data_IF_735492230304
#
_entry.id   IF_735492230304
#
_cell.length_a   1.000
_cell.length_b   1.000
_cell.length_c   1.000
_cell.angle_alpha   90.00
_cell.angle_beta   90.00
_cell.angle_gamma   90.00
#
_symmetry.space_group_name_H-M   'P 1'
#
loop_
_entity.id
_entity.type
_entity.pdbx_description
1 polymer ?
#
# COMPACT_ATOMS: atom_id res chain seq x y z
N UNK A 1 -54.81 35.36 -27.08
CA UNK A 1 -55.07 37.06 -26.33
C UNK A 1 -53.99 37.26 -26.00
N UNK A 2 -53.35 38.49 -25.93
CA UNK A 2 -52.17 39.48 -25.90
C UNK A 2 -51.61 39.60 -24.85
N UNK A 3 -49.73 39.61 -24.78
CA UNK A 3 -48.85 39.49 -24.05
C UNK A 3 -48.90 40.70 -23.45
N UNK A 4 -48.08 41.35 -22.52
CA UNK A 4 -46.87 42.28 -22.58
C UNK A 4 -46.15 41.90 -21.76
N UNK A 5 -44.47 42.20 -22.57
CA UNK A 5 -43.15 41.92 -22.22
C UNK A 5 -43.06 43.57 -21.11
N UNK A 6 -41.94 43.25 -20.17
CA UNK A 6 -40.96 44.42 -19.82
C UNK A 6 -40.04 43.76 -19.57
N UNK A 7 -39.25 44.99 -19.90
CA UNK A 7 -37.44 44.61 -19.56
C UNK A 7 -36.90 45.61 -18.38
N UNK A 8 -36.05 44.77 -17.76
CA UNK A 8 -34.68 45.57 -17.45
C UNK A 8 -34.57 44.97 -15.87
N UNK A 9 -32.54 44.83 -16.06
CA UNK A 9 -32.78 44.49 -14.31
C UNK A 9 -31.08 43.56 -14.66
N UNK A 10 -29.81 43.74 -15.44
CA UNK A 10 -28.29 43.23 -15.29
C UNK A 10 -28.22 43.50 -13.62
N UNK A 11 -27.69 41.88 -13.37
CA UNK A 11 -26.62 41.43 -12.45
C UNK A 11 -25.98 39.89 -12.76
N UNK A 12 -24.95 39.92 -13.02
CA UNK A 12 -23.70 39.46 -13.14
C UNK A 12 -23.77 38.32 -11.80
N UNK A 13 -24.15 37.00 -11.76
CA UNK A 13 -24.01 36.37 -10.49
C UNK A 13 -23.39 35.35 -11.24
N UNK A 14 -22.03 35.04 -11.14
CA UNK A 14 -20.87 34.29 -11.18
C UNK A 14 -21.79 32.50 -10.45
N UNK A 15 -21.85 31.54 -11.48
CA UNK A 15 -21.75 30.21 -11.20
C UNK A 15 -20.96 29.22 -11.13
N UNK A 16 -20.66 29.17 -9.37
CA UNK A 16 -19.13 28.39 -9.27
C UNK A 16 -19.57 26.78 -9.00
N UNK A 17 -18.95 25.92 -9.83
CA UNK A 17 -19.16 24.74 -10.58
C UNK A 17 -18.57 23.78 -9.20
N UNK A 18 -18.99 22.80 -8.93
CA UNK A 18 -18.95 21.84 -7.54
C UNK A 18 -17.24 21.60 -7.49
N UNK A 19 -16.92 22.39 -6.78
CA UNK A 19 -15.17 22.24 -6.25
C UNK A 19 -14.71 20.74 -5.25
N UNK A 20 -14.14 20.11 -6.47
CA UNK A 20 -13.37 19.49 -5.72
C UNK A 20 -12.56 19.64 -4.59
N UNK A 21 -13.36 19.19 -3.66
CA UNK A 21 -12.47 19.14 -2.13
C UNK A 21 -11.10 18.72 -2.07
N UNK A 22 -9.83 19.52 -2.04
CA UNK A 22 -8.57 18.77 -2.25
C UNK A 22 -8.44 18.47 -0.62
N UNK A 23 -8.28 17.77 -0.44
CA UNK A 23 -7.82 17.22 1.47
C UNK A 23 -6.95 17.84 1.52
N UNK A 24 -6.89 18.91 2.17
CA UNK A 24 -5.80 19.74 2.77
C UNK A 24 -5.07 18.95 3.93
N UNK A 25 -3.92 17.71 3.51
CA UNK A 25 -3.23 17.46 4.35
C UNK A 25 -2.21 18.36 5.02
N UNK A 26 -2.86 18.70 5.67
CA UNK A 26 -2.42 19.67 7.00
C UNK A 26 -1.60 19.10 8.06
N UNK A 27 -0.42 18.23 7.13
CA UNK A 27 0.70 18.05 8.19
C UNK A 27 1.65 19.26 8.71
N UNK A 28 1.48 19.49 10.28
CA UNK A 28 2.62 20.83 11.13
C UNK A 28 3.95 20.23 10.27
N UNK A 29 4.58 21.10 9.57
CA UNK A 29 5.82 20.46 9.25
C UNK A 29 7.16 20.88 10.59
N UNK A 30 6.56 20.72 11.54
CA UNK A 30 7.07 20.86 12.84
C UNK A 30 7.07 20.17 14.08
N UNK A 31 6.14 19.16 14.20
CA UNK A 31 6.38 18.53 14.76
C UNK A 31 7.43 17.13 14.68
N UNK A 32 7.88 17.17 15.84
CA UNK A 32 9.15 15.88 16.16
C UNK A 32 8.14 14.47 15.61
N UNK A 33 8.85 13.89 15.13
CA UNK A 33 8.35 12.43 14.89
C UNK A 33 7.86 11.42 15.68
N UNK A 34 6.73 10.68 15.89
CA UNK A 34 6.39 10.21 17.23
C UNK A 34 7.28 8.81 17.48
N UNK A 35 7.39 7.93 16.28
CA UNK A 35 8.38 6.51 16.20
C UNK A 35 9.21 7.52 15.24
N UNK A 36 10.79 7.43 15.85
CA UNK A 36 11.93 7.52 14.90
C UNK A 36 12.76 6.46 15.27
N UNK A 37 13.28 6.64 14.16
CA UNK A 37 14.23 5.15 13.67
C UNK A 37 15.70 5.79 13.29
N UNK A 38 16.86 5.81 13.82
CA UNK A 38 18.34 5.92 13.09
C UNK A 38 19.30 5.19 12.80
N UNK A 39 19.51 4.95 11.39
CA UNK A 39 20.94 4.40 11.36
C UNK A 39 20.28 2.56 12.31
N UNK A 40 19.55 2.24 12.16
CA UNK A 40 19.25 0.86 12.54
C UNK A 40 20.03 -0.60 11.71
N UNK A 41 20.35 -0.95 12.60
CA UNK A 41 20.91 -2.42 11.61
C UNK A 41 20.89 -3.60 13.20
N UNK A 42 21.06 -4.83 12.39
CA UNK A 42 20.94 -5.93 12.80
C UNK A 42 21.35 -7.29 12.22
N UNK A 43 22.25 -7.98 12.56
CA UNK A 43 23.16 -9.08 12.20
C UNK A 43 22.92 -10.06 13.62
N UNK A 44 22.70 -11.17 12.51
CA UNK A 44 23.06 -12.56 12.75
C UNK A 44 23.82 -13.69 12.83
N UNK A 45 24.75 -14.01 13.21
CA UNK A 45 25.48 -14.25 13.05
C UNK A 45 26.94 -14.15 12.08
N UNK A 46 27.34 -12.67 11.52
CA UNK A 46 27.59 -12.33 10.98
C UNK A 46 26.95 -11.61 9.65
N UNK A 47 25.61 -12.06 9.62
CA UNK A 47 24.79 -11.86 8.14
C UNK A 47 23.37 -10.21 8.53
N UNK A 48 23.81 -9.73 7.81
CA UNK A 48 23.38 -8.29 7.83
C UNK A 48 21.73 -8.49 7.47
N UNK A 49 20.91 -8.71 8.75
CA UNK A 49 18.84 -8.85 7.24
C UNK A 49 18.32 -7.23 8.21
N UNK A 50 18.99 -6.05 8.75
CA UNK A 50 18.51 -5.21 8.60
C UNK A 50 19.59 -4.23 8.79
N UNK A 51 19.87 -2.76 7.56
CA UNK A 51 21.33 -2.21 7.63
C UNK A 51 20.89 -0.64 7.28
N UNK A 52 21.07 -0.35 8.09
CA UNK A 52 20.94 1.32 8.04
C UNK A 52 19.63 1.95 8.26
N UNK A 53 18.65 1.22 8.31
CA UNK A 53 17.38 1.75 8.34
C UNK A 53 17.21 3.21 8.86
N UNK A 54 16.77 4.26 8.32
CA UNK A 54 16.14 5.57 8.81
C UNK A 54 14.50 5.51 8.77
N UNK A 55 13.65 6.18 10.02
CA UNK A 55 12.70 6.02 9.31
C UNK A 55 11.67 6.91 10.35
N UNK A 56 10.77 8.32 10.09
CA UNK A 56 10.06 8.82 10.94
C UNK A 56 8.41 8.30 10.88
N UNK A 57 7.82 8.08 11.62
CA UNK A 57 6.21 7.88 11.92
C UNK A 57 5.61 9.06 12.08
N UNK A 58 4.26 9.47 12.27
CA UNK A 58 3.72 10.50 12.82
C UNK A 58 2.72 10.01 13.93
N UNK A 59 2.81 10.64 15.47
CA UNK A 59 1.71 10.04 16.07
C UNK A 59 0.02 9.65 15.35
N UNK A 60 -0.49 8.90 15.21
CA UNK A 60 -1.71 8.30 14.91
C UNK A 60 -1.91 7.61 13.41
N UNK A 61 -0.72 8.08 12.91
CA UNK A 61 -0.16 7.18 11.70
C UNK A 61 -0.55 6.01 11.36
N UNK A 62 -1.22 5.34 10.45
CA UNK A 62 -0.86 3.79 10.23
C UNK A 62 0.05 3.60 8.64
N UNK A 63 1.30 3.26 9.46
CA UNK A 63 2.49 3.14 8.62
C UNK A 63 2.64 1.69 8.06
N UNK A 64 2.57 1.27 6.79
CA UNK A 64 2.96 -0.50 6.37
C UNK A 64 4.44 -0.42 5.98
N UNK A 65 5.14 -1.43 6.11
CA UNK A 65 6.11 -1.86 5.82
C UNK A 65 6.04 -3.14 4.82
N UNK A 66 6.38 -3.13 3.35
CA UNK A 66 6.02 -4.15 2.51
C UNK A 66 7.11 -4.92 2.11
N UNK A 67 7.61 -5.73 1.82
CA UNK A 67 9.11 -6.54 0.89
C UNK A 67 8.84 -8.14 0.82
N UNK A 68 9.74 -8.74 0.25
CA UNK A 68 9.58 -10.11 -0.46
C UNK A 68 9.83 -10.71 1.11
N UNK A 69 9.41 -12.03 1.36
CA UNK A 69 9.81 -12.77 2.15
C UNK A 69 11.55 -12.93 2.40
N UNK A 70 11.54 -12.59 3.82
CA UNK A 70 13.58 -12.52 4.50
C UNK A 70 14.13 -11.01 4.03
N UNK A 71 13.40 -10.01 3.72
CA UNK A 71 14.09 -9.06 3.46
C UNK A 71 14.23 -8.24 4.54
N UNK A 72 13.86 -8.36 6.04
CA UNK A 72 13.87 -7.85 7.17
C UNK A 72 12.59 -7.14 7.99
N UNK A 73 11.73 -7.28 7.38
CA UNK A 73 10.77 -6.78 7.89
C UNK A 73 10.08 -7.21 9.59
N UNK A 74 9.82 -8.43 9.71
CA UNK A 74 9.59 -9.22 11.45
C UNK A 74 10.63 -8.65 12.00
N UNK A 75 11.76 -8.78 11.83
CA UNK A 75 13.13 -8.41 12.20
C UNK A 75 12.94 -7.22 12.73
N UNK A 76 12.69 -6.20 11.85
CA UNK A 76 12.50 -5.30 12.14
C UNK A 76 11.21 -4.53 13.47
N UNK A 77 10.38 -5.30 12.99
CA UNK A 77 9.28 -4.87 13.87
C UNK A 77 9.44 -5.63 15.53
N UNK A 78 10.39 -6.77 15.32
CA UNK A 78 10.52 -7.13 16.68
C UNK A 78 11.92 -6.34 17.15
N UNK A 79 12.57 -5.49 16.55
CA UNK A 79 13.20 -4.70 17.51
C UNK A 79 12.39 -3.24 18.19
N UNK A 80 11.40 -2.57 17.16
CA UNK A 80 10.76 -1.79 17.57
C UNK A 80 9.51 -2.40 19.04
N UNK A 81 9.41 -3.75 18.92
CA UNK A 81 8.51 -4.35 20.02
C UNK A 81 9.01 -4.79 20.91
N UNK A 82 10.83 -4.45 21.26
CA UNK A 82 11.58 -5.25 21.71
C UNK A 82 11.97 -6.40 22.67
N UNK A 83 11.42 -7.49 21.47
CA UNK A 83 11.89 -8.55 21.09
C UNK A 83 13.20 -9.07 20.60
N UNK A 84 13.91 -8.24 19.87
CA UNK A 84 15.02 -8.19 19.77
C UNK A 84 15.95 -7.00 19.92
N UNK A 85 17.07 -7.11 19.88
CA UNK A 85 18.04 -6.04 20.54
C UNK A 85 18.56 -5.60 19.19
N UNK A 86 18.46 -4.13 18.64
CA UNK A 86 19.52 -3.48 17.63
C UNK A 86 21.17 -4.18 17.55
N UNK A 87 21.70 -4.65 16.51
CA UNK A 87 23.16 -4.49 16.55
C UNK A 87 23.99 -3.15 16.42
N UNK A 88 22.92 -2.08 15.68
CA UNK A 88 23.51 -0.55 15.96
C UNK A 88 21.95 -0.01 15.45
N UNK A 89 22.45 1.90 15.71
CA UNK A 89 21.16 2.48 15.81
C UNK A 89 20.45 2.28 17.09
N UNK A 90 19.27 3.29 16.75
CA UNK A 90 18.57 4.10 18.13
C UNK A 90 17.11 3.80 17.60
N UNK A 91 16.40 3.96 18.21
CA UNK A 91 14.72 3.93 18.64
C UNK A 91 14.31 4.39 19.45
N UNK A 92 13.43 5.37 19.25
CA UNK A 92 12.53 6.53 19.97
C UNK A 92 10.96 6.76 19.55
N UNK A 93 10.75 6.56 20.88
CA UNK A 93 8.95 6.72 21.00
C UNK A 93 8.97 7.74 21.38
N UNK A 94 8.08 8.42 21.23
CA UNK A 94 7.26 10.09 22.38
C UNK A 94 8.60 10.47 22.72
N UNK A 95 9.54 11.23 22.39
CA UNK A 95 10.98 11.36 22.60
C UNK A 95 11.43 10.79 23.40
N UNK A 96 11.30 9.00 23.77
CA UNK A 96 12.07 8.56 24.85
C UNK A 96 13.09 7.12 23.69
N UNK A 97 14.08 7.07 24.26
CA UNK A 97 14.89 5.86 23.86
C UNK A 97 14.54 4.45 23.86
N UNK A 98 14.03 3.47 23.56
CA UNK A 98 13.77 2.18 23.57
C UNK A 98 14.88 1.46 23.44
N UNK A 99 15.62 1.63 22.69
CA UNK A 99 17.44 0.94 22.13
C UNK A 99 17.19 -0.24 23.27
N UNK A 100 17.51 0.02 24.46
CA UNK A 100 17.85 -1.10 25.68
C UNK A 100 16.51 -1.52 26.08
N UNK A 101 15.26 -1.25 26.06
CA UNK A 101 14.08 -1.44 26.78
C UNK A 101 13.38 -3.03 26.62
N UNK A 102 13.55 -3.38 27.30
CA UNK A 102 12.32 -4.91 27.18
C UNK A 102 10.96 -4.61 26.99
N UNK A 103 10.22 -5.26 26.57
CA UNK A 103 9.21 -5.23 25.78
C UNK A 103 7.94 -4.57 26.38
N UNK A 104 8.09 -5.29 27.72
CA UNK A 104 7.38 -5.21 28.93
C UNK A 104 7.41 -3.31 29.41
N UNK A 105 8.11 -2.72 29.33
CA UNK A 105 8.65 -1.43 29.13
C UNK A 105 8.32 -0.32 28.46
N UNK A 106 8.11 -0.68 27.52
CA UNK A 106 7.90 -0.11 26.17
C UNK A 106 6.19 0.30 26.16
N UNK A 107 5.59 1.37 25.08
CA UNK A 107 4.33 1.75 24.81
C UNK A 107 3.82 1.20 24.06
N UNK A 108 4.23 -0.13 23.59
CA UNK A 108 3.81 -0.87 22.73
C UNK A 108 3.24 -2.12 22.65
N UNK A 109 2.36 -2.55 21.99
CA UNK A 109 1.98 -4.29 21.86
C UNK A 109 2.07 -4.65 20.12
N UNK A 110 2.59 -6.13 20.35
CA UNK A 110 2.67 -6.21 19.00
C UNK A 110 1.25 -7.72 19.39
N UNK A 111 1.01 -8.05 17.49
CA UNK A 111 0.24 -9.18 17.52
C UNK A 111 0.60 -9.90 16.22
N UNK A 112 1.24 -10.94 16.57
CA UNK A 112 2.22 -11.62 15.51
C UNK A 112 0.87 -12.40 14.49
N UNK A 113 1.52 -12.95 13.52
CA UNK A 113 1.25 -13.84 12.84
C UNK A 113 0.64 -14.95 13.17
N UNK A 114 0.66 -15.82 14.23
CA UNK A 114 0.11 -16.91 14.53
C UNK A 114 -1.15 -16.50 15.93
N UNK A 115 -1.48 -15.12 16.01
CA UNK A 115 -2.27 -14.50 16.96
C UNK A 115 -1.75 -15.09 18.21
N UNK A 116 -0.94 -16.00 18.70
CA UNK A 116 -0.58 -16.28 19.60
C UNK A 116 -1.95 -16.27 20.93
N UNK A 117 -2.89 -16.73 20.80
CA UNK A 117 -4.04 -16.71 21.25
C UNK A 117 -4.10 -18.13 22.48
N UNK A 118 -4.09 -17.87 23.18
CA UNK A 118 -4.26 -18.91 25.01
C UNK A 118 -5.06 -19.86 24.34
N UNK A 119 -5.07 -21.28 24.14
CA UNK A 119 -6.28 -21.81 23.68
C UNK A 119 -6.60 -22.40 25.13
N UNK A 120 -6.55 -22.40 26.05
CA UNK A 120 -6.81 -23.44 27.02
C UNK A 120 -8.14 -21.91 28.09
N UNK A 121 -7.79 -20.67 27.52
CA UNK A 121 -8.79 -19.72 28.20
C UNK A 121 -9.75 -19.09 27.32
N UNK A 122 -11.09 -18.73 27.87
CA UNK A 122 -11.96 -18.23 27.08
C UNK A 122 -11.53 -17.02 26.89
N UNK A 123 -12.25 -16.60 25.85
CA UNK A 123 -12.93 -14.70 24.92
C UNK A 123 -12.31 -13.81 25.64
N UNK A 124 -13.47 -13.82 26.94
CA UNK A 124 -12.83 -12.49 27.83
C UNK A 124 -11.62 -12.71 28.71
N UNK A 125 -11.11 -14.00 29.11
CA UNK A 125 -10.01 -14.55 29.97
C UNK A 125 -8.41 -14.30 28.65
N UNK A 126 -8.63 -14.19 27.69
CA UNK A 126 -7.53 -14.27 26.50
C UNK A 126 -7.29 -12.38 26.99
N UNK A 127 -8.34 -11.94 26.46
CA UNK A 127 -8.39 -10.17 26.66
C UNK A 127 -7.72 -9.58 27.67
N UNK A 128 -8.25 -10.17 28.90
CA UNK A 128 -8.04 -9.36 30.64
C UNK A 128 -6.50 -10.28 30.97
N UNK A 129 -6.08 -10.64 30.17
CA UNK A 129 -4.76 -11.49 30.92
C UNK A 129 -3.78 -10.15 31.05
N UNK A 130 -3.39 -9.50 30.25
CA UNK A 130 -2.20 -8.30 30.52
C UNK A 130 -3.12 -7.66 31.31
N UNK A 131 -4.40 -6.88 31.55
CA UNK A 131 -4.51 -6.32 32.74
C UNK A 131 -4.53 -7.45 34.38
N UNK A 132 -4.46 -8.31 33.92
CA UNK A 132 -4.38 -9.35 35.58
C UNK A 132 -3.51 -9.16 35.71
N UNK A 133 -2.16 -8.85 34.73
CA UNK A 133 -0.54 -9.04 35.28
C UNK A 133 -0.33 -8.04 35.94
N UNK A 134 -0.85 -6.66 35.26
CA UNK A 134 -1.17 -5.41 35.80
C UNK A 134 -1.32 -5.35 37.29
N UNK A 135 -2.00 -6.22 37.59
CA UNK A 135 -2.87 -5.67 39.41
C UNK A 135 -4.10 -4.85 38.94
N UNK A 136 -4.50 -4.80 37.48
CA UNK A 136 -5.83 -3.78 37.75
C UNK A 136 -6.61 -4.71 38.25
N UNK A 137 -7.96 -3.95 39.42
CA UNK A 137 -8.95 -4.14 40.11
C UNK A 137 -9.88 -5.13 39.21
N UNK A 138 -10.39 -6.15 39.74
CA UNK A 138 -11.39 -6.87 38.87
C UNK A 138 -12.80 -6.43 38.33
N UNK A 139 -13.20 -5.45 38.59
CA UNK A 139 -14.42 -4.43 37.98
C UNK A 139 -13.87 -3.64 36.94
N UNK A 140 -13.22 -3.03 37.42
CA UNK A 140 -11.86 -2.00 36.23
C UNK A 140 -11.91 -3.04 34.86
N UNK A 141 -11.44 -4.81 35.40
CA UNK A 141 -11.17 -5.19 34.13
C UNK A 141 -12.27 -5.66 33.19
N UNK A 142 -13.17 -5.77 33.88
CA UNK A 142 -14.26 -6.61 33.50
C UNK A 142 -15.11 -5.32 32.12
N UNK A 143 -14.80 -4.06 32.79
CA UNK A 143 -15.24 -2.79 31.98
C UNK A 143 -14.72 -2.41 30.70
N UNK A 144 -13.47 -2.40 31.08
CA UNK A 144 -12.49 -2.48 29.81
C UNK A 144 -12.70 -3.73 29.12
N UNK A 145 -12.63 -4.96 29.10
CA UNK A 145 -12.62 -6.30 28.15
C UNK A 145 -14.39 -6.05 27.92
N UNK A 146 -15.42 -5.74 28.18
CA UNK A 146 -16.42 -5.17 27.85
C UNK A 146 -16.11 -4.04 26.56
N UNK A 147 -15.64 -3.11 26.78
CA UNK A 147 -15.70 -2.22 26.01
C UNK A 147 -14.46 -2.69 24.64
N UNK A 148 -13.87 -3.35 24.98
CA UNK A 148 -12.68 -3.68 24.02
C UNK A 148 -13.42 -4.86 23.45
N UNK A 149 -14.30 -5.15 23.78
CA UNK A 149 -15.11 -6.46 22.83
C UNK A 149 -15.74 -5.79 22.21
N UNK A 150 -16.48 -4.99 22.35
CA UNK A 150 -17.16 -3.95 21.80
C UNK A 150 -16.83 -3.51 20.72
N UNK A 151 -15.76 -2.94 20.50
CA UNK A 151 -15.19 -2.57 19.70
C UNK A 151 -14.53 -3.31 18.61
N UNK A 152 -14.44 -4.68 18.92
CA UNK A 152 -14.24 -5.25 17.70
C UNK A 152 -14.98 -6.46 17.45
N UNK A 153 -16.22 -6.53 18.02
CA UNK A 153 -17.33 -6.26 17.36
C UNK A 153 -17.67 -8.25 17.89
N UNK A 154 -17.17 -8.43 19.21
CA UNK A 154 -16.96 -9.66 19.71
C UNK A 154 -18.36 -10.02 21.35
N UNK A 155 -19.25 -8.69 20.84
CA UNK A 155 -19.56 -8.94 22.33
C UNK A 155 -20.71 -10.16 22.19
N UNK A 156 -21.32 -10.77 23.00
CA UNK A 156 -21.52 -12.38 23.13
C UNK A 156 -20.64 -13.45 22.88
N UNK A 157 -19.73 -13.12 22.60
CA UNK A 157 -18.54 -14.44 22.45
C UNK A 157 -17.73 -14.48 23.30
N UNK A 158 -17.70 -13.94 24.77
CA UNK A 158 -16.94 -13.57 26.58
C UNK A 158 -16.26 -14.95 26.55
N UNK A 159 -17.59 -15.85 26.66
CA UNK A 159 -17.34 -17.40 27.21
C UNK A 159 -16.98 -18.50 26.23
N UNK A 160 -16.84 -17.91 25.12
CA UNK A 160 -16.15 -19.09 23.87
C UNK A 160 -14.91 -19.18 23.93
N UNK A 161 -14.05 -20.50 23.36
CA UNK A 161 -12.83 -20.75 23.53
C UNK A 161 -12.32 -20.55 22.16
N UNK A 162 -11.02 -20.42 21.83
CA UNK A 162 -10.57 -20.47 20.92
C UNK A 162 -10.83 -21.06 19.56
N UNK A 163 -11.13 -22.85 20.10
CA UNK A 163 -11.50 -23.93 19.16
C UNK A 163 -13.22 -23.26 18.59
N UNK A 164 -13.76 -22.83 19.22
CA UNK A 164 -15.57 -22.28 18.56
C UNK A 164 -15.49 -20.85 18.16
N UNK A 165 -14.05 -20.68 17.43
CA UNK A 165 -14.53 -19.23 16.76
C UNK A 165 -13.54 -19.41 15.50
N UNK A 166 -14.15 -18.99 14.54
CA UNK A 166 -13.48 -18.59 13.16
C UNK A 166 -12.08 -18.13 13.24
N UNK A 167 -11.29 -17.92 11.98
CA UNK A 167 -10.20 -17.93 12.12
C UNK A 167 -10.56 -15.96 11.69
N UNK A 168 -11.36 -15.17 11.51
CA UNK A 168 -11.37 -13.75 12.02
C UNK A 168 -11.99 -13.56 13.14
N UNK A 169 -12.82 -14.14 13.77
CA UNK A 169 -13.03 -14.00 15.18
C UNK A 169 -11.73 -14.09 16.36
N UNK A 170 -10.98 -15.24 15.68
CA UNK A 170 -9.53 -15.45 16.57
C UNK A 170 -8.84 -14.45 16.07
N UNK A 171 -8.69 -13.97 15.15
CA UNK A 171 -7.56 -12.25 14.98
C UNK A 171 -8.33 -11.00 15.66
N UNK A 172 -9.62 -11.13 15.68
CA UNK A 172 -10.22 -10.00 16.77
C UNK A 172 -9.95 -10.35 18.15
N UNK A 173 -10.12 -11.40 18.87
CA UNK A 173 -9.78 -11.92 19.95
C UNK A 173 -8.02 -11.01 20.20
N UNK A 174 -7.14 -11.73 19.35
CA UNK A 174 -5.98 -11.03 19.10
C UNK A 174 -5.33 -9.59 19.53
N UNK A 175 -6.42 -9.38 18.21
CA UNK A 175 -6.48 -7.72 18.17
C UNK A 175 -7.03 -7.04 19.23
N UNK A 176 -8.12 -7.91 20.20
CA UNK A 176 -8.82 -6.78 21.25
C UNK A 176 -7.55 -6.86 22.81
N UNK A 177 -7.06 -8.17 22.50
CA UNK A 177 -6.12 -9.18 23.66
C UNK A 177 -5.01 -7.58 23.63
N UNK A 178 -4.09 -6.81 22.40
CA UNK A 178 -3.48 -6.14 22.02
C UNK A 178 -3.94 -4.48 22.61
N UNK A 179 -4.95 -4.57 22.46
CA UNK A 179 -5.49 -3.38 22.33
C UNK A 179 -6.08 -3.10 23.75
N UNK A 180 -6.49 -3.97 24.77
CA UNK A 180 -7.18 -3.58 26.02
C UNK A 180 -6.20 -2.77 26.94
N UNK A 181 -4.43 -2.71 26.46
CA UNK A 181 -3.82 -2.28 27.73
C UNK A 181 -3.78 -0.84 27.05
N UNK A 182 -4.41 -0.34 26.02
CA UNK A 182 -4.29 0.95 25.43
C UNK A 182 -2.92 1.65 24.96
N UNK A 183 -2.33 0.79 24.13
CA UNK A 183 -1.02 1.54 23.95
C UNK A 183 -0.87 2.17 23.07
N UNK A 184 0.00 2.83 23.09
CA UNK A 184 0.67 4.42 22.24
C UNK A 184 0.73 3.62 20.67
N UNK A 185 1.71 2.36 20.59
CA UNK A 185 2.07 2.17 19.22
C UNK A 185 1.08 0.64 18.98
N UNK A 186 0.99 0.39 17.94
CA UNK A 186 0.48 -1.28 17.99
C UNK A 186 0.91 -1.55 16.64
N UNK A 187 1.68 -3.10 16.57
CA UNK A 187 2.48 -3.74 15.94
C UNK A 187 1.75 -4.88 15.56
N UNK A 188 1.63 -5.04 14.41
CA UNK A 188 1.05 -6.01 13.21
C UNK A 188 1.58 -6.64 12.33
N UNK A 189 1.77 -8.09 13.05
CA UNK A 189 2.76 -8.84 12.09
C UNK A 189 1.88 -10.24 10.95
N UNK A 190 1.71 -9.32 9.69
CA UNK A 190 0.79 -10.03 8.82
C UNK A 190 -0.78 -10.41 9.21
N UNK A 191 -1.16 -9.21 9.90
CA UNK A 191 -2.39 -9.66 10.68
C UNK A 191 -3.57 -9.99 9.62
N UNK A 192 -3.56 -10.38 8.45
CA UNK A 192 -4.32 -10.25 7.22
C UNK A 192 -4.16 -12.02 7.09
N UNK A 193 -2.72 -12.26 7.13
CA UNK A 193 -2.16 -13.31 5.81
C UNK A 193 -3.29 -14.92 5.95
N UNK A 194 -4.25 -14.99 7.05
CA UNK A 194 -4.87 -16.08 7.36
C UNK A 194 -6.07 -16.18 6.70
N UNK A 195 -6.63 -15.01 5.84
CA UNK A 195 -7.50 -14.84 5.91
C UNK A 195 -8.27 -15.09 4.32
N UNK A 196 -9.38 -15.43 4.26
CA UNK A 196 -9.79 -15.35 2.63
C UNK A 196 -9.89 -13.97 2.63
N UNK A 197 -10.11 -13.70 1.02
CA UNK A 197 -10.26 -12.51 0.15
C UNK A 197 -11.20 -11.26 0.62
N UNK A 198 -12.61 -12.00 1.15
CA UNK A 198 -13.50 -11.32 1.47
C UNK A 198 -13.41 -11.02 2.69
N UNK A 199 -13.45 -11.84 3.49
CA UNK A 199 -13.06 -11.28 5.12
C UNK A 199 -11.86 -10.93 5.35
N UNK A 200 -10.62 -10.75 4.46
CA UNK A 200 -9.71 -9.80 4.15
C UNK A 200 -10.25 -8.39 3.71
N UNK A 201 -10.87 -8.05 2.84
CA UNK A 201 -10.89 -6.82 2.77
C UNK A 201 -12.14 -6.04 3.84
N UNK A 202 -12.75 -6.98 4.43
CA UNK A 202 -13.71 -6.44 5.50
C UNK A 202 -12.95 -6.24 6.65
N UNK A 203 -12.27 -7.08 6.84
CA UNK A 203 -10.98 -6.41 8.24
C UNK A 203 -10.42 -5.50 8.21
N UNK A 204 -9.53 -5.38 7.09
CA UNK A 204 -9.08 -3.85 6.78
C UNK A 204 -10.05 -2.97 6.79
N UNK A 205 -11.18 -2.73 6.20
CA UNK A 205 -11.65 -1.89 6.93
C UNK A 205 -12.01 -1.25 8.62
N UNK A 206 -12.26 -2.85 9.03
CA UNK A 206 -12.50 -2.84 10.25
C UNK A 206 -11.32 -2.36 11.11
N UNK A 207 -10.24 -2.59 10.93
CA UNK A 207 -8.86 -2.06 11.44
C UNK A 207 -8.76 -0.59 11.43
N UNK A 208 -9.33 0.06 9.68
CA UNK A 208 -9.03 1.40 10.06
C UNK A 208 -9.71 2.01 10.66
N UNK A 209 -10.84 1.87 10.88
CA UNK A 209 -11.87 2.01 11.60
C UNK A 209 -11.50 2.38 12.76
N UNK A 210 -10.78 1.32 13.76
CA UNK A 210 -10.88 0.97 15.12
C UNK A 210 -9.12 2.10 15.33
N UNK A 211 -8.45 2.52 14.05
CA UNK A 211 -7.43 3.08 14.49
C UNK A 211 -7.60 4.27 14.23
N UNK A 212 -8.43 4.69 13.93
CA UNK A 212 -9.05 5.97 13.59
C UNK A 212 -9.56 6.45 14.62
N UNK A 213 -10.81 5.67 15.63
CA UNK A 213 -11.12 5.78 16.56
C UNK A 213 -10.69 6.18 17.81
N UNK A 214 -9.32 5.22 17.87
CA UNK A 214 -8.52 4.96 19.27
C UNK A 214 -7.28 6.18 18.63
N UNK A 215 -7.26 6.50 17.90
CA UNK A 215 -6.08 7.90 17.16
C UNK A 215 -4.41 6.96 18.05
N UNK A 216 -4.70 5.75 17.95
CA UNK A 216 -3.49 5.45 18.28
C UNK A 216 -2.56 5.22 16.63
N UNK A 217 -0.83 5.12 17.05
CA UNK A 217 -0.13 4.68 15.90
C UNK A 217 0.06 3.20 15.55
N UNK A 218 -0.28 2.64 14.17
CA UNK A 218 0.10 1.20 13.78
C UNK A 218 1.13 1.42 12.88
N UNK A 219 1.82 -0.05 12.96
CA UNK A 219 2.74 -0.55 12.11
C UNK A 219 2.74 -1.98 11.65
N UNK A 220 2.12 -1.69 10.61
CA UNK A 220 2.04 -2.99 10.14
C UNK A 220 3.16 -3.23 9.16
N UNK A 221 3.40 -5.15 9.01
CA UNK A 221 4.10 -5.43 8.40
C UNK A 221 3.13 -6.48 7.05
N UNK A 222 3.47 -6.47 6.01
CA UNK A 222 2.77 -7.48 5.36
C UNK A 222 3.24 -7.76 4.08
N UNK A 223 3.28 -8.47 3.12
CA UNK A 223 3.86 -9.08 1.84
C UNK A 223 2.31 -8.65 0.54
N UNK A 224 1.18 -8.36 1.24
CA UNK A 224 0.45 -8.32 0.18
C UNK A 224 0.13 -7.02 -0.16
N UNK A 225 0.29 -6.33 -1.14
CA UNK A 225 0.54 -5.44 -1.49
C UNK A 225 -0.49 -4.60 -1.15
N UNK A 226 -1.76 -5.41 -1.85
CA UNK A 226 -3.07 -4.88 -1.73
C UNK A 226 -3.59 -4.47 -0.11
N UNK A 227 -3.12 -5.32 0.54
CA UNK A 227 -3.49 -5.08 1.94
C UNK A 227 -2.64 -3.12 1.93
N UNK A 228 -1.24 -2.83 2.15
CA UNK A 228 -0.61 -2.16 2.81
C UNK A 228 -1.52 -0.48 1.55
N UNK A 229 -1.30 -0.79 0.65
CA UNK A 229 -2.17 -0.15 -0.66
C UNK A 229 -3.59 0.63 0.26
N UNK A 230 -4.40 -0.78 0.46
CA UNK A 230 -6.03 -0.31 1.16
C UNK A 230 -5.72 0.66 2.73
N UNK A 231 -4.49 0.18 3.24
CA UNK A 231 -4.86 0.15 4.81
C UNK A 231 -3.98 1.83 5.30
N UNK A 232 -2.77 1.39 4.39
CA UNK A 232 -1.82 2.42 5.07
C UNK A 232 -1.84 4.00 4.58
N UNK A 233 -1.48 5.13 5.53
CA UNK A 233 -1.53 6.31 5.00
C UNK A 233 0.06 6.87 3.83
N UNK A 234 1.12 5.77 4.79
CA UNK A 234 2.33 5.40 4.22
C UNK A 234 3.12 4.57 4.16
N UNK A 235 3.04 3.58 3.17
CA UNK A 235 3.90 2.64 3.01
C UNK A 235 5.42 2.72 2.97
N UNK A 236 6.48 1.61 3.09
CA UNK A 236 8.39 1.74 2.84
C UNK A 236 7.87 0.38 2.33
N UNK A 237 8.99 0.32 1.19
CA UNK A 237 9.40 -0.97 0.25
C UNK A 237 10.25 -1.93 0.95
N UNK A 238 10.80 -2.76 1.43
CA UNK A 238 11.99 -2.96 1.94
C UNK A 238 12.76 -4.07 1.27
N UNK A 239 13.54 -3.97 1.08
CA UNK A 239 14.63 -4.93 0.21
C UNK A 239 15.48 -5.24 0.59
N UNK A 240 16.87 -6.28 1.40
CA UNK A 240 17.86 -6.73 1.23
C UNK A 240 18.09 -6.13 2.59
N UNK A 241 17.12 -6.08 3.25
CA UNK A 241 17.29 -5.09 4.94
C UNK A 241 17.34 -3.60 4.78
N UNK A 242 16.95 -3.16 3.73
CA UNK A 242 16.98 -1.52 3.63
C UNK A 242 15.84 -1.09 3.20
N UNK A 243 15.42 0.41 3.15
CA UNK A 243 14.09 0.85 2.52
C UNK A 243 14.68 0.95 1.22
N UNK A 244 13.75 0.80 -0.22
CA UNK A 244 14.32 1.46 -1.27
C UNK A 244 13.43 2.44 -1.34
N UNK A 245 11.77 2.58 -1.30
CA UNK A 245 11.42 3.31 -1.30
C UNK A 245 10.35 4.00 -0.28
N UNK A 246 10.07 5.15 -0.02
CA UNK A 246 9.02 5.31 1.01
C UNK A 246 8.21 6.19 0.21
N UNK A 247 6.89 6.30 0.90
CA UNK A 247 5.82 7.58 0.08
C UNK A 247 4.05 7.10 0.66
N UNK A 248 3.47 7.77 0.20
CA UNK A 248 1.79 7.45 -0.10
C UNK A 248 1.63 6.15 -0.68
N UNK A 249 0.64 5.12 -0.67
CA UNK A 249 0.46 4.15 -1.34
C UNK A 249 0.21 4.28 -3.06
N UNK A 250 -0.33 5.71 -3.21
CA UNK A 250 -0.62 6.39 -4.71
C UNK A 250 1.22 6.95 -5.21
N UNK A 251 1.64 7.51 -4.24
CA UNK A 251 2.82 7.70 -4.96
C UNK A 251 3.92 6.64 -5.18
N UNK A 252 4.15 5.52 -4.19
CA UNK A 252 5.42 4.73 -4.62
C UNK A 252 4.31 3.61 -6.05
N UNK A 253 3.04 3.31 -5.68
CA UNK A 253 2.48 2.80 -7.26
C UNK A 253 2.91 3.69 -8.59
N UNK A 254 2.34 4.84 -8.45
CA UNK A 254 2.16 5.72 -9.83
C UNK A 254 4.28 6.20 -10.29
N UNK A 255 4.86 6.79 -9.28
CA UNK A 255 5.69 7.09 -9.63
C UNK A 255 7.30 6.08 -8.80
N UNK A 256 7.39 4.51 -8.88
CA UNK A 256 8.34 3.58 -8.34
C UNK A 256 9.89 4.68 -8.99
N UNK A 257 10.48 4.27 -7.54
CA UNK A 257 11.89 4.93 -7.86
C UNK A 257 12.99 4.22 -8.79
N UNK A 258 12.82 3.15 -9.08
CA UNK A 258 13.67 1.96 -9.41
C UNK A 258 12.31 0.44 -10.37
N UNK A 259 12.90 0.06 -11.46
CA UNK A 259 12.51 -1.10 -11.82
C UNK A 259 11.97 -2.15 -10.42
N UNK A 260 12.85 -2.45 -9.38
CA UNK A 260 11.81 -3.60 -8.41
C UNK A 260 10.79 -2.80 -7.90
N UNK A 261 10.98 -1.88 -7.35
CA UNK A 261 9.81 -0.88 -7.07
C UNK A 261 8.24 -1.35 -8.34
N UNK A 262 8.74 -1.00 -8.92
CA UNK A 262 7.85 -1.08 -10.38
C UNK A 262 7.06 -2.36 -10.93
N UNK A 263 8.02 -3.78 -10.70
CA UNK A 263 7.61 -4.67 -10.95
C UNK A 263 6.83 -5.38 -9.54
N UNK A 264 7.25 -5.12 -8.23
CA UNK A 264 6.97 -5.25 -7.06
C UNK A 264 5.64 -5.20 -6.69
N UNK A 265 4.74 -4.16 -7.23
CA UNK A 265 3.58 -3.47 -7.11
C UNK A 265 2.55 -4.37 -8.58
N UNK A 266 3.02 -5.19 -8.83
CA UNK A 266 2.31 -5.90 -10.28
C UNK A 266 2.62 -6.00 -11.32
N UNK A 267 2.40 -6.33 -12.65
CA UNK A 267 3.12 -6.47 -13.79
C UNK A 267 3.39 -4.97 -14.71
N UNK A 268 4.27 -4.97 -14.81
CA UNK A 268 4.78 -3.52 -15.13
C UNK A 268 5.42 -4.16 -17.15
N UNK A 269 4.84 -3.37 -17.94
CA UNK A 269 5.75 -3.24 -19.05
C UNK A 269 6.31 -2.55 -19.55
N UNK A 270 8.13 -3.22 -19.90
CA UNK A 270 8.86 -2.69 -19.84
C UNK A 270 9.81 -2.73 -20.80
N UNK A 271 10.06 -1.21 -21.59
CA UNK A 271 10.53 -1.52 -22.42
C UNK A 271 12.17 -0.71 -22.44
N UNK A 272 13.14 -1.15 -22.96
CA UNK A 272 14.82 -0.84 -22.81
C UNK A 272 14.88 -0.22 -24.29
N UNK A 273 15.72 1.56 -23.75
CA UNK A 273 16.12 2.37 -24.62
C UNK A 273 16.83 3.15 -24.43
N UNK A 274 17.48 4.10 -25.48
CA UNK A 274 18.34 4.87 -25.06
C UNK A 274 17.91 6.37 -25.44
N UNK A 275 18.19 7.11 -24.34
CA UNK A 275 17.23 8.46 -24.47
C UNK A 275 18.25 9.66 -25.59
N UNK A 276 17.05 9.70 -26.56
CA UNK A 276 17.68 10.60 -27.91
C UNK A 276 17.49 11.41 -27.71
N UNK A 277 16.73 12.29 -27.33
CA UNK A 277 16.88 13.93 -26.82
C UNK A 277 15.61 13.94 -25.66
N UNK A 278 16.41 15.72 -25.61
CA UNK A 278 15.22 16.27 -24.17
C UNK A 278 14.67 17.47 -24.70
N UNK A 279 13.72 17.74 -24.25
CA UNK A 279 13.06 18.71 -24.65
C UNK A 279 12.22 19.17 -23.11
N UNK A 280 11.85 20.33 -23.23
CA UNK A 280 11.04 21.02 -22.09
C UNK A 280 9.50 19.81 -21.88
N UNK A 281 9.27 19.41 -22.99
CA UNK A 281 8.13 18.57 -22.73
C UNK A 281 7.59 17.06 -22.89
N UNK A 282 8.91 16.62 -23.30
CA UNK A 282 9.36 15.16 -23.44
C UNK A 282 10.56 14.59 -23.63
N UNK A 283 11.05 13.45 -23.39
CA UNK A 283 12.02 13.01 -23.60
C UNK A 283 11.66 12.00 -24.97
N UNK A 284 12.63 11.69 -25.79
CA UNK A 284 12.97 10.88 -27.11
C UNK A 284 13.65 9.90 -26.46
N UNK A 285 13.17 8.88 -26.81
CA UNK A 285 13.90 7.21 -26.38
C UNK A 285 13.55 6.40 -27.40
N UNK A 286 14.97 6.24 -27.78
CA UNK A 286 15.37 4.92 -29.22
C UNK A 286 15.63 3.22 -28.42
N UNK A 287 13.67 3.03 -28.41
CA UNK A 287 13.37 1.44 -27.84
C UNK A 287 14.46 1.07 -28.77
N UNK A 288 14.55 -0.26 -28.47
CA UNK A 288 14.98 -1.69 -29.10
C UNK A 288 14.23 -2.23 -29.50
N UNK A 289 12.53 -2.23 -29.16
CA UNK A 289 11.95 -2.70 -29.93
C UNK A 289 10.85 -2.27 -30.93
N UNK A 290 10.85 -0.60 -30.59
CA UNK A 290 9.67 0.46 -31.26
C UNK A 290 10.15 1.39 -31.73
N UNK A 291 11.62 1.71 -32.01
CA UNK A 291 12.31 3.09 -32.51
C UNK A 291 12.06 3.68 -31.42
N UNK A 292 11.64 5.42 -32.17
CA UNK A 292 11.93 6.52 -31.26
C UNK A 292 10.17 6.38 -30.54
N UNK A 293 10.05 6.65 -29.13
CA UNK A 293 9.01 6.87 -28.61
C UNK A 293 9.02 8.37 -27.32
N UNK A 294 8.07 9.10 -27.51
CA UNK A 294 7.99 10.21 -26.38
C UNK A 294 7.75 9.37 -25.15
N UNK A 295 8.18 9.97 -23.88
CA UNK A 295 8.08 9.68 -22.61
C UNK A 295 8.37 11.01 -21.53
N UNK A 296 7.66 10.80 -20.36
CA UNK A 296 7.58 12.02 -20.10
C UNK A 296 9.09 12.79 -19.65
N UNK A 297 9.35 14.06 -19.19
CA UNK A 297 9.84 14.84 -18.52
C UNK A 297 10.94 13.95 -16.92
N UNK A 298 11.92 13.63 -17.18
CA UNK A 298 12.34 12.86 -15.94
C UNK A 298 13.54 12.95 -15.37
N UNK A 299 13.69 13.87 -13.95
CA UNK A 299 14.63 14.42 -13.76
C UNK A 299 16.10 13.35 -13.82
N UNK A 300 17.22 14.04 -13.53
CA UNK A 300 18.78 13.32 -13.48
C UNK A 300 18.75 12.78 -14.95
N UNK A 301 17.81 12.22 -15.99
CA UNK A 301 18.26 11.78 -17.20
C UNK A 301 19.09 12.73 -17.85
N UNK A 302 20.00 11.89 -18.70
CA UNK A 302 20.58 12.74 -19.52
C UNK A 302 21.11 12.08 -21.27
N UNK A 303 21.00 12.44 -21.83
CA UNK A 303 20.94 12.13 -23.33
C UNK A 303 22.00 11.25 -23.00
N UNK A 304 22.19 9.75 -24.07
CA UNK A 304 22.70 8.67 -23.96
C UNK A 304 22.36 7.73 -23.31
N UNK A 305 21.82 8.10 -21.74
CA UNK A 305 21.60 7.34 -21.15
C UNK A 305 20.85 5.71 -21.40
N UNK A 306 21.31 5.11 -20.68
CA UNK A 306 20.24 3.61 -20.73
C UNK A 306 19.05 3.90 -19.76
N UNK A 307 17.94 3.50 -19.91
CA UNK A 307 16.57 3.72 -19.54
C UNK A 307 15.69 2.48 -19.72
N UNK A 308 14.75 2.23 -18.65
CA UNK A 308 13.07 1.42 -19.23
C UNK A 308 11.96 2.39 -19.57
N UNK A 309 11.45 2.52 -20.19
CA UNK A 309 10.16 3.02 -20.31
C UNK A 309 9.47 2.17 -19.54
N UNK A 310 8.41 2.47 -18.82
CA UNK A 310 7.67 1.37 -18.45
C UNK A 310 5.90 2.15 -18.34
N UNK A 311 5.31 1.09 -18.29
CA UNK A 311 4.02 1.38 -18.42
C UNK A 311 3.05 0.11 -17.68
N UNK A 312 1.98 0.49 -16.94
CA UNK A 312 1.11 -0.43 -16.08
C UNK A 312 0.04 -0.83 -17.26
N UNK A 313 -0.21 -2.29 -17.28
CA UNK A 313 -1.39 -2.50 -17.83
C UNK A 313 -2.85 -2.57 -18.35
N UNK A 314 -3.22 -1.23 -17.04
CA UNK A 314 -4.29 -0.58 -16.86
C UNK A 314 -4.30 0.68 -17.25
N UNK A 315 -2.73 0.75 -17.56
CA UNK A 315 -3.03 2.41 -18.48
C UNK A 315 -2.43 2.36 -19.99
N UNK A 316 -2.76 1.49 -20.44
CA UNK A 316 -2.93 0.55 -22.24
C UNK A 316 -3.54 0.67 -22.70
N UNK A 317 -4.95 1.45 -23.63
CA UNK A 317 -5.86 1.23 -24.64
C UNK A 317 -5.23 -0.01 -25.29
N UNK A 318 -6.57 -0.85 -26.03
CA UNK A 318 -6.00 -1.56 -26.83
C UNK A 318 -7.57 -1.44 -27.93
N UNK A 319 -7.30 -1.22 -29.45
CA UNK A 319 -8.32 -0.78 -30.04
C UNK A 319 -8.28 -1.68 -31.56
N UNK A 320 -8.83 -1.60 -32.46
CA UNK A 320 -8.88 -2.17 -33.68
C UNK A 320 -8.49 -0.95 -34.97
N UNK A 321 -8.47 0.39 -34.22
CA UNK A 321 -7.90 1.22 -35.15
C UNK A 321 -6.99 2.60 -34.58
N UNK A 322 -5.62 2.62 -35.05
CA UNK A 322 -4.43 3.42 -34.65
C UNK A 322 -4.99 4.64 -33.62
N UNK A 323 -4.45 4.85 -32.88
CA UNK A 323 -5.22 5.93 -32.31
C UNK A 323 -3.80 7.24 -32.72
N UNK A 324 -4.33 8.29 -32.90
CA UNK A 324 -3.23 9.08 -33.49
C UNK A 324 -2.74 10.87 -32.98
N UNK A 325 -2.47 10.88 -32.00
CA UNK A 325 -2.14 11.96 -31.06
C UNK A 325 -1.07 12.29 -31.08
N UNK A 326 -0.10 13.58 -30.53
CA UNK A 326 0.96 14.42 -30.55
C UNK A 326 1.53 13.15 -29.10
N UNK A 327 0.88 13.08 -28.54
CA UNK A 327 1.76 12.76 -27.82
C UNK A 327 1.50 11.21 -27.02
N UNK A 328 0.59 10.66 -28.19
CA UNK A 328 0.01 9.00 -28.39
C UNK A 328 1.43 8.02 -28.64
N UNK A 329 1.51 7.20 -28.11
CA UNK A 329 2.29 5.90 -28.20
C UNK A 329 1.41 4.78 -29.10
N UNK A 330 1.45 4.69 -30.35
CA UNK A 330 0.70 3.44 -31.00
C UNK A 330 0.69 2.46 -31.34
N UNK A 331 0.97 1.39 -31.01
CA UNK A 331 1.87 -0.11 -31.90
C UNK A 331 0.83 -0.92 -32.38
N UNK A 332 1.29 -1.56 -33.81
CA UNK A 332 0.58 -2.25 -34.10
C UNK A 332 0.61 -4.07 -33.42
N UNK A 333 -0.11 -4.21 -33.17
CA UNK A 333 0.18 -6.05 -32.96
C UNK A 333 -0.65 -6.73 -33.14
N UNK A 334 -0.67 -8.33 -32.41
CA UNK A 334 -1.49 -9.07 -33.15
C UNK A 334 -1.80 -9.85 -31.41
N UNK A 335 -3.44 -10.25 -31.18
CA UNK A 335 -3.39 -10.72 -29.59
C UNK A 335 -2.86 -12.05 -30.02
N UNK A 336 -2.05 -12.49 -28.87
CA UNK A 336 -1.98 -13.90 -29.18
C UNK A 336 -2.58 -14.97 -27.59
N UNK A 337 -2.92 -13.74 -26.79
CA UNK A 337 -3.57 -14.99 -25.32
C UNK A 337 -4.63 -14.19 -24.87
N UNK A 338 -5.72 -14.02 -24.31
CA UNK A 338 -6.45 -13.50 -23.62
C UNK A 338 -7.22 -14.78 -22.26
N UNK A 339 -7.43 -13.53 -21.21
CA UNK A 339 -7.56 -14.33 -20.17
C UNK A 339 -9.16 -12.95 -19.12
N UNK A 340 -10.22 -14.04 -19.28
CA UNK A 340 -10.99 -12.96 -18.89
C UNK A 340 -11.41 -13.08 -16.97
N UNK A 341 -11.12 -12.56 -16.58
CA UNK A 341 -11.12 -12.47 -15.12
C UNK A 341 -12.64 -12.07 -14.61
N UNK A 342 -13.85 -11.81 -14.89
CA UNK A 342 -14.90 -10.89 -14.68
C UNK A 342 -15.14 -9.31 -14.59
N UNK A 343 -14.10 -8.87 -13.50
CA UNK A 343 -14.49 -7.13 -14.00
C UNK A 343 -13.34 -7.06 -14.87
N UNK A 344 -12.51 -8.03 -15.48
CA UNK A 344 -11.28 -7.11 -16.39
C UNK A 344 -10.85 -8.38 -17.30
N UNK A 345 -10.59 -7.90 -18.49
CA UNK A 345 -9.80 -9.12 -19.06
C UNK A 345 -8.82 -8.58 -19.30
N UNK A 346 -7.29 -9.56 -19.46
CA UNK A 346 -5.94 -9.15 -19.89
C UNK A 346 -5.65 -9.78 -20.89
N UNK A 347 -5.07 -9.15 -22.24
CA UNK A 347 -4.53 -9.30 -23.22
C UNK A 347 -3.24 -9.75 -23.59
N UNK A 348 -3.04 -10.47 -24.28
CA UNK A 348 -1.27 -10.23 -24.60
C UNK A 348 -1.44 -9.94 -26.14
N UNK A 349 -0.53 -9.01 -26.05
CA UNK A 349 -0.22 -8.54 -27.91
C UNK A 349 1.60 -8.84 -28.09
N UNK A 350 1.42 -9.91 -28.97
CA UNK A 350 2.41 -9.78 -30.01
C UNK A 350 2.82 -8.58 -30.68
N UNK A 351 3.80 -7.63 -30.67
CA UNK A 351 4.45 -6.76 -31.85
C UNK A 351 5.22 -7.71 -32.46
N UNK A 352 5.90 -6.93 -33.41
CA UNK A 352 6.65 -7.61 -34.90
C UNK A 352 8.21 -7.70 -34.26
N UNK A 353 8.21 -7.19 -32.83
CA UNK A 353 9.64 -7.87 -32.18
C UNK A 353 9.02 -9.03 -31.22
N UNK A 354 9.99 -9.33 -30.66
CA UNK A 354 9.63 -10.82 -29.88
C UNK A 354 8.90 -10.46 -28.40
N UNK A 355 8.88 -9.09 -28.24
CA UNK A 355 8.11 -8.53 -27.45
C UNK A 355 6.55 -8.79 -27.58
N UNK A 356 6.18 -9.57 -25.99
CA UNK A 356 4.53 -9.08 -25.75
C UNK A 356 4.47 -8.27 -25.26
N UNK A 357 3.11 -7.29 -25.03
CA UNK A 357 2.90 -6.20 -24.12
C UNK A 357 1.26 -6.79 -23.70
N UNK A 358 1.28 -6.59 -22.20
CA UNK A 358 0.01 -6.93 -21.49
C UNK A 358 -0.84 -5.83 -21.46
N UNK A 359 -2.21 -6.19 -21.68
CA UNK A 359 -2.95 -5.07 -21.74
C UNK A 359 -3.96 -5.30 -20.34
N UNK A 360 -4.44 -4.61 -19.64
CA UNK A 360 -5.40 -5.01 -18.42
C UNK A 360 -6.49 -4.19 -18.68
N UNK A 361 -7.85 -4.76 -19.63
CA UNK A 361 -8.97 -4.04 -19.82
C UNK A 361 -9.99 -4.27 -18.97
N UNK A 362 -10.69 -2.67 -18.43
CA UNK A 362 -11.86 -3.07 -17.68
C UNK A 362 -13.43 -3.40 -18.46
N UNK A 363 -13.70 -4.39 -17.71
CA UNK A 363 -14.88 -4.76 -18.18
C UNK A 363 -16.26 -4.06 -17.53
N UNK A 364 -16.62 -2.96 -18.07
CA UNK A 364 -17.26 -2.20 -17.90
C UNK A 364 -19.14 -1.73 -17.81
N UNK A 365 -19.37 -2.82 -19.23
CA UNK A 365 -20.52 -2.75 -19.40
C UNK A 365 -21.35 -4.39 -19.66
N UNK A 366 -21.85 -4.73 -19.05
CA UNK A 366 -22.84 -6.41 -19.26
C UNK A 366 -22.79 -6.93 -20.57
N UNK A 367 -22.56 -6.12 -21.86
CA UNK A 367 -22.22 -6.85 -23.28
C UNK A 367 -20.86 -6.86 -23.49
N UNK A 368 -19.84 -6.54 -22.57
CA UNK A 368 -18.61 -6.32 -22.71
C UNK A 368 -17.65 -7.72 -23.01
N UNK A 369 -18.53 -8.59 -23.38
CA UNK A 369 -17.78 -9.76 -24.07
C UNK A 369 -16.30 -9.63 -24.94
N UNK A 370 -15.32 -9.88 -24.68
CA UNK A 370 -14.45 -9.57 -25.54
C UNK A 370 -14.84 -9.62 -26.76
N UNK A 371 -14.85 -8.25 -27.91
CA UNK A 371 -14.93 -8.02 -28.91
C UNK A 371 -13.52 -8.49 -30.02
N UNK A 372 -12.66 -9.07 -28.96
CA UNK A 372 -11.36 -9.89 -29.71
C UNK A 372 -10.99 -10.93 -29.49
N UNK A 373 -10.47 -11.29 -30.16
CA UNK A 373 -10.19 -13.27 -30.02
C UNK A 373 -8.55 -13.13 -30.14
N UNK A 374 -8.09 -14.46 -30.33
CA UNK A 374 -6.52 -14.71 -30.64
C UNK A 374 -6.43 -14.34 -32.13
N UNK A 375 -5.47 -13.97 -32.38
CA UNK A 375 -5.16 -13.64 -33.95
C UNK A 375 -5.90 -12.14 -34.33
N UNK A 376 -6.68 -11.92 -33.49
CA UNK A 376 -6.91 -10.25 -33.94
C UNK A 376 -6.01 -9.76 -34.34
N UNK A 377 -5.38 -8.19 -35.25
CA UNK A 377 -4.72 -7.43 -35.54
C UNK A 377 -5.25 -6.63 -34.52
N UNK A 378 -4.50 -5.90 -33.77
CA UNK A 378 -4.92 -4.96 -32.68
C UNK A 378 -3.73 -3.27 -32.68
N UNK A 379 -4.46 -2.23 -32.17
CA UNK A 379 -3.27 -1.19 -31.87
C UNK A 379 -3.33 -1.36 -30.01
N UNK A 380 -2.43 -1.32 -29.37
CA UNK A 380 -1.52 -0.81 -28.38
C UNK A 380 -1.29 0.80 -28.45
N UNK A 381 -1.84 1.12 -27.47
CA UNK A 381 -1.78 2.97 -27.01
C UNK A 381 -1.96 3.40 -26.18
N UNK A 382 -1.36 4.17 -25.91
CA UNK A 382 -0.67 4.78 -23.93
C UNK A 382 -0.47 5.96 -24.11
N UNK A 383 -0.74 7.16 -23.93
CA UNK A 383 -0.61 8.53 -23.53
C UNK A 383 1.25 9.14 -22.72
N UNK A 384 1.59 9.98 -23.11
CA UNK A 384 2.48 9.88 -22.44
C UNK A 384 2.90 10.17 -20.80
N UNK A 385 1.60 10.64 -20.52
CA UNK A 385 2.04 10.84 -19.22
C UNK A 385 1.39 9.32 -18.45
N UNK A 386 0.93 8.43 -19.00
CA UNK A 386 1.03 7.17 -18.61
C UNK A 386 2.18 6.43 -18.59
N UNK A 387 3.15 6.72 -18.99
CA UNK A 387 4.54 6.11 -18.90
C UNK A 387 5.27 6.41 -18.23
N UNK A 388 6.32 5.94 -17.42
CA UNK A 388 7.66 6.60 -16.40
C UNK A 388 8.92 6.02 -16.79
N UNK A 389 9.71 6.56 -16.90
CA UNK A 389 10.99 6.76 -17.23
C UNK A 389 11.95 6.16 -15.72
N UNK A 390 12.49 5.12 -15.98
CA UNK A 390 13.58 4.09 -14.67
C UNK A 390 14.75 3.81 -15.34
N UNK A 391 15.53 4.08 -14.40
CA UNK A 391 17.19 4.34 -15.02
C UNK A 391 17.25 3.06 -15.10
N UNK A 392 17.28 1.99 -13.65
CA UNK A 392 18.12 1.19 -13.51
C UNK A 392 16.92 0.10 -12.52
#
# INVERSE_FOLDING_TARGET
MTIPVNKTGDSTQDQAGPGTARASNGGNANSEPFIRIENLSKQFDGVTVVDGVDLDISQGELFAILGGSGCGKTTLLRMLAGFETPSAGRIIIDGIDMTGLPPYQRPVNMMVQSYAVFPHMTVENNVAYGLKKEGIDKARIGEQVAQILSLVQLSGYEKRKPHQLSGGQLQRVALARALVKKPKVLLLDEPLAALDKKLRQRTQFELMNIQHELGITFVVVTHXQEEAMNLATRXAVMDEGKFVQMGTPTHVYESPSNRFVADFFGTMNMFEGNVXAITNQYLLIDTVDFGVIKAPPTPGVQXGXRVWLAVRPEKIAISKEPVSSEFTTSIKGVVTDLGYYGNRTIYRVATNTSNVIEISAQNQFRASVPTLDSSDEVFVSWDLTNSIVLKE
#
